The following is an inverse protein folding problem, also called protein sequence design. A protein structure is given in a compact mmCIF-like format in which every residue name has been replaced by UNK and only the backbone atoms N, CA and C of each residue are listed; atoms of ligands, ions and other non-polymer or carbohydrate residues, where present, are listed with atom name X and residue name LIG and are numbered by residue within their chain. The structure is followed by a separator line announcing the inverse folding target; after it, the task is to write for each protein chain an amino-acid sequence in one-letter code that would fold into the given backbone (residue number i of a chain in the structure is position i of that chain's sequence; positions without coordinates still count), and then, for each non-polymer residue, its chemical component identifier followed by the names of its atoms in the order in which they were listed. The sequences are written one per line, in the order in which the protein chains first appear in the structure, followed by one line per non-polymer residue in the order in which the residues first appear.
data_IF_607346777027
#
_entry.id   IF_607346777027
#
_cell.length_a   1.000
_cell.length_b   1.000
_cell.length_c   1.000
_cell.angle_alpha   90.00
_cell.angle_beta   90.00
_cell.angle_gamma   90.00
#
_symmetry.space_group_name_H-M   'P 1'
#
loop_
_entity.id
_entity.type
_entity.pdbx_description
1 polymer ?
#
# COMPACT_ATOMS: atom_id res chain seq x y z
N UNK A 1 -56.72 60.36 27.54
CA UNK A 1 -55.88 59.71 27.29
C UNK A 1 -55.44 58.64 26.22
N UNK A 2 -54.88 58.88 25.68
CA UNK A 2 -54.46 58.01 24.19
C UNK A 2 -53.30 57.01 24.54
N UNK A 3 -53.59 55.67 24.15
CA UNK A 3 -52.85 54.48 24.24
C UNK A 3 -52.19 54.48 22.65
N UNK A 4 -50.94 54.61 22.61
CA UNK A 4 -50.22 54.78 21.17
C UNK A 4 -49.29 53.02 21.64
N UNK A 5 -50.04 52.15 20.35
CA UNK A 5 -49.78 50.77 19.62
C UNK A 5 -48.88 51.23 19.01
N UNK A 6 -47.34 50.75 18.54
CA UNK A 6 -46.44 50.73 18.49
C UNK A 6 -46.62 49.19 17.71
N UNK A 7 -47.37 49.09 16.68
CA UNK A 7 -47.17 48.10 15.27
C UNK A 7 -45.71 47.75 14.89
N UNK A 8 -45.30 46.67 15.57
CA UNK A 8 -43.49 46.09 14.77
C UNK A 8 -43.99 45.57 13.47
N UNK A 9 -42.92 46.22 12.55
CA UNK A 9 -43.10 45.85 10.91
C UNK A 9 -43.24 44.44 10.67
N UNK A 10 -44.11 43.57 10.11
CA UNK A 10 -43.99 42.35 9.45
C UNK A 10 -42.84 42.49 8.27
N UNK A 11 -42.11 41.44 7.89
CA UNK A 11 -41.17 41.22 6.69
C UNK A 11 -42.22 40.67 6.10
N UNK A 12 -41.80 41.29 4.39
CA UNK A 12 -42.77 40.34 3.41
C UNK A 12 -42.54 38.91 3.43
N UNK A 13 -43.71 37.86 3.01
CA UNK A 13 -43.47 36.71 2.63
C UNK A 13 -43.16 36.76 1.44
N UNK A 14 -41.30 35.58 1.60
CA UNK A 14 -40.68 35.92 0.28
C UNK A 14 -38.80 35.76 0.93
N UNK A 15 -38.46 36.56 1.42
CA UNK A 15 -37.02 36.83 1.71
C UNK A 15 -36.49 35.67 2.02
N UNK A 16 -35.53 35.25 1.60
CA UNK A 16 -34.91 33.66 2.44
C UNK A 16 -34.29 34.18 3.90
N UNK A 17 -34.05 34.82 4.45
CA UNK A 17 -33.55 35.10 6.09
C UNK A 17 -34.50 35.34 6.84
N UNK A 18 -36.36 35.16 6.44
CA UNK A 18 -37.10 35.04 7.79
C UNK A 18 -37.33 33.95 8.15
N UNK A 19 -36.95 33.80 9.72
CA UNK A 19 -37.37 32.50 10.57
C UNK A 19 -36.23 31.33 10.41
N UNK A 20 -35.12 31.22 9.82
CA UNK A 20 -33.83 30.77 9.85
C UNK A 20 -33.06 31.21 11.68
N UNK A 21 -32.99 30.39 12.27
CA UNK A 21 -32.32 30.47 14.05
C UNK A 21 -30.83 30.19 13.31
N UNK A 22 -29.99 31.54 13.62
CA UNK A 22 -28.64 30.85 12.84
C UNK A 22 -27.82 29.79 13.72
N UNK A 23 -27.26 28.95 12.69
CA UNK A 23 -27.12 27.61 13.33
C UNK A 23 -26.43 28.29 14.45
N UNK A 24 -26.32 27.54 15.39
CA UNK A 24 -25.40 28.10 16.38
C UNK A 24 -24.49 26.48 16.19
N UNK A 25 -23.40 26.93 16.16
CA UNK A 25 -21.99 26.36 15.99
C UNK A 25 -21.64 25.49 16.76
N UNK A 26 -22.22 24.18 17.26
CA UNK A 26 -22.29 23.18 18.51
C UNK A 26 -20.67 22.63 18.41
N UNK A 27 -19.69 23.12 18.98
CA UNK A 27 -18.28 22.91 19.03
C UNK A 27 -17.91 21.28 19.59
N UNK A 28 -19.80 20.72 19.47
CA UNK A 28 -19.21 19.31 20.44
C UNK A 28 -20.10 18.45 18.99
N UNK A 29 -20.42 19.07 17.32
CA UNK A 29 -20.88 18.38 16.42
C UNK A 29 -19.61 18.05 15.63
N UNK A 30 -18.37 18.09 15.99
CA UNK A 30 -17.18 17.60 15.52
C UNK A 30 -16.52 16.30 16.42
N UNK A 31 -17.07 15.53 17.56
CA UNK A 31 -16.40 14.97 18.06
C UNK A 31 -16.48 13.50 16.86
N UNK A 32 -16.55 13.30 15.96
CA UNK A 32 -15.88 11.96 14.85
C UNK A 32 -15.45 10.68 16.11
N UNK A 33 -16.24 10.26 16.27
CA UNK A 33 -15.79 9.04 17.72
C UNK A 33 -15.15 7.94 16.63
N UNK A 34 -13.69 7.77 17.49
CA UNK A 34 -12.53 7.19 16.60
C UNK A 34 -13.49 5.95 16.83
N UNK A 35 -12.79 4.99 15.65
CA UNK A 35 -13.41 3.56 15.58
C UNK A 35 -12.65 3.03 16.88
N UNK A 36 -13.57 2.29 17.57
CA UNK A 36 -13.25 1.09 18.83
C UNK A 36 -13.72 0.01 18.38
N UNK A 37 -13.21 -0.69 18.99
CA UNK A 37 -13.10 -2.01 18.31
C UNK A 37 -12.84 -2.99 19.62
N UNK A 38 -13.92 -3.99 19.75
CA UNK A 38 -13.77 -4.80 21.22
C UNK A 38 -12.27 -5.68 21.26
N UNK A 39 -11.49 -5.13 22.15
CA UNK A 39 -9.84 -6.69 22.06
C UNK A 39 -8.96 -6.11 21.43
N UNK A 40 -9.44 -4.42 20.44
CA UNK A 40 -8.33 -3.79 19.89
C UNK A 40 -7.72 -2.47 21.05
N UNK A 41 -6.73 -2.04 20.98
CA UNK A 41 -6.22 -0.81 21.31
C UNK A 41 -5.58 -0.01 20.31
N UNK A 42 -5.97 1.28 20.55
CA UNK A 42 -5.57 2.01 19.33
C UNK A 42 -4.65 3.14 19.67
N UNK A 43 -3.50 3.14 19.55
CA UNK A 43 -2.39 3.75 20.00
C UNK A 43 -1.95 5.01 18.49
N UNK A 44 -1.43 6.58 18.86
CA UNK A 44 -0.97 7.06 18.14
C UNK A 44 0.43 7.81 18.50
N UNK A 45 1.14 7.44 17.85
CA UNK A 45 2.25 8.04 17.95
C UNK A 45 2.53 9.22 16.95
N UNK A 46 3.30 10.37 17.47
CA UNK A 46 3.50 11.69 16.72
C UNK A 46 5.22 12.09 16.77
N UNK A 47 5.71 12.14 15.31
CA UNK A 47 7.11 12.61 15.71
C UNK A 47 7.87 13.35 14.65
N UNK A 48 7.63 14.73 15.10
CA UNK A 48 7.72 15.58 13.79
C UNK A 48 6.63 16.14 13.09
N UNK A 49 6.62 15.74 11.76
CA UNK A 49 5.52 15.84 10.86
C UNK A 49 4.88 14.62 10.43
N UNK A 50 5.12 13.35 11.21
CA UNK A 50 4.47 12.10 10.91
C UNK A 50 3.54 11.54 12.07
N UNK A 51 2.65 11.36 11.59
CA UNK A 51 1.84 10.61 12.76
C UNK A 51 1.81 9.12 11.91
N UNK A 52 2.09 8.09 13.02
CA UNK A 52 1.72 6.19 13.21
C UNK A 52 0.64 6.11 13.86
N UNK A 53 -0.33 5.70 13.55
CA UNK A 53 -1.63 5.18 14.38
C UNK A 53 -1.23 3.55 14.00
N UNK A 54 -1.78 2.33 15.04
CA UNK A 54 -1.47 1.35 15.27
C UNK A 54 -2.42 0.82 16.05
N UNK A 55 -2.90 -0.48 15.35
CA UNK A 55 -3.87 -1.40 16.34
C UNK A 55 -3.28 -2.09 16.92
N UNK A 56 -3.41 -3.27 17.99
CA UNK A 56 -3.50 -3.73 19.02
C UNK A 56 -4.07 -4.68 19.60
N UNK A 57 -3.98 -6.19 19.37
CA UNK A 57 -4.83 -6.96 20.42
C UNK A 57 -4.45 -6.81 21.74
N UNK A 58 -5.02 -8.00 22.65
CA UNK A 58 -4.98 -7.93 23.94
C UNK A 58 -3.63 -8.40 24.57
N UNK A 59 -2.78 -9.38 23.56
CA UNK A 59 -1.74 -9.31 23.69
C UNK A 59 -0.42 -8.44 23.43
N UNK A 60 -1.32 -7.23 22.82
CA UNK A 60 -0.28 -6.28 22.20
C UNK A 60 0.36 -6.25 21.10
N UNK A 61 0.31 -7.47 20.21
CA UNK A 61 0.00 -7.62 18.99
C UNK A 61 -0.41 -6.71 18.10
N UNK A 62 -0.15 -6.04 16.70
CA UNK A 62 -0.63 -5.83 15.72
C UNK A 62 -1.02 -6.28 15.22
N UNK A 63 -2.62 -6.32 14.98
CA UNK A 63 -3.75 -6.46 14.78
C UNK A 63 -4.63 -5.71 13.38
N UNK A 64 -5.01 -6.30 12.23
CA UNK A 64 -5.93 -5.56 11.23
C UNK A 64 -7.44 -5.27 12.49
N UNK A 65 -8.17 -4.33 12.64
CA UNK A 65 -9.12 -4.13 12.63
C UNK A 65 -10.25 -4.93 11.76
N UNK A 66 -11.53 -5.21 12.82
CA UNK A 66 -12.73 -5.95 11.76
C UNK A 66 -13.41 -5.36 10.22
N UNK A 67 -12.86 -4.19 10.22
CA UNK A 67 -13.86 -3.47 9.16
C UNK A 67 -12.57 -3.66 7.66
N UNK A 68 -11.28 -4.02 8.08
CA UNK A 68 -10.50 -4.49 7.30
C UNK A 68 -9.35 -2.98 6.70
N UNK A 69 -9.24 -2.42 8.13
CA UNK A 69 -8.23 -0.92 7.64
C UNK A 69 -6.98 -1.97 8.47
N UNK A 70 -5.63 -1.11 7.59
CA UNK A 70 -4.51 -1.82 8.35
C UNK A 70 -4.25 -1.56 10.08
N UNK A 71 -3.65 -2.27 10.19
CA UNK A 71 -3.05 -2.49 11.57
C UNK A 71 -2.19 -1.46 12.06
N UNK A 72 -1.62 -0.98 11.09
CA UNK A 72 -0.34 0.07 11.04
C UNK A 72 -0.69 1.19 10.11
N UNK A 73 -1.15 2.51 10.21
CA UNK A 73 -1.05 3.39 9.23
C UNK A 73 0.08 4.63 9.35
N UNK A 74 1.05 5.38 8.61
CA UNK A 74 1.79 6.59 9.16
C UNK A 74 1.32 7.21 7.62
N UNK A 75 1.06 8.86 8.56
CA UNK A 75 0.98 9.67 7.46
C UNK A 75 1.56 10.91 7.35
N UNK A 76 2.05 11.60 6.77
CA UNK A 76 2.01 13.31 7.50
C UNK A 76 1.08 14.26 7.95
N UNK A 77 0.97 14.84 7.98
CA UNK A 77 0.21 16.13 9.07
C UNK A 77 -0.46 16.06 8.79
N UNK A 78 -0.60 16.76 7.46
CA UNK A 78 -1.68 17.09 5.73
C UNK A 78 -3.01 16.20 6.01
N UNK A 79 -2.26 14.50 6.15
CA UNK A 79 -2.79 13.26 6.31
C UNK A 79 -2.46 12.64 5.11
N UNK A 80 -1.65 13.28 4.31
CA UNK A 80 -1.10 12.16 3.12
C UNK A 80 -0.61 10.78 3.59
N UNK A 81 -0.78 9.75 3.40
CA UNK A 81 -0.16 8.22 3.70
C UNK A 81 1.00 8.08 3.23
N UNK A 82 1.78 7.68 3.94
CA UNK A 82 3.08 7.16 3.60
C UNK A 82 3.38 5.78 3.46
N UNK A 83 2.64 4.97 4.22
CA UNK A 83 2.54 3.22 4.64
C UNK A 83 1.65 3.12 5.45
N UNK A 84 1.36 1.88 4.68
CA UNK A 84 0.04 1.24 5.45
C UNK A 84 0.36 -0.53 5.29
N UNK A 85 0.54 -1.11 6.60
CA UNK A 85 0.81 -2.29 6.69
C UNK A 85 -0.42 -3.08 7.74
N UNK A 86 -0.88 -4.29 7.10
CA UNK A 86 -1.73 -5.46 7.13
C UNK A 86 -0.83 -6.59 8.37
N UNK A 87 -1.48 -6.95 9.42
CA UNK A 87 -1.24 -7.86 10.07
C UNK A 87 -2.34 -9.00 10.58
N UNK A 88 -1.85 -9.89 11.14
CA UNK A 88 -2.94 -10.65 11.81
C UNK A 88 -2.20 -11.57 13.03
N UNK A 89 -2.35 -10.84 13.84
CA UNK A 89 -2.11 -11.96 15.66
C UNK A 89 -0.30 -11.95 15.49
N UNK A 90 0.01 -10.87 15.30
CA UNK A 90 1.17 -10.00 15.41
C UNK A 90 2.01 -10.55 14.11
N UNK A 91 1.37 -11.29 12.99
CA UNK A 91 2.13 -11.21 11.24
C UNK A 91 2.06 -10.48 10.67
N UNK A 92 3.02 -10.25 10.02
CA UNK A 92 2.21 -9.51 8.20
C UNK A 92 2.09 -10.44 7.50
N UNK A 93 0.45 -9.80 7.21
CA UNK A 93 -0.92 -10.90 6.28
C UNK A 93 -1.27 -10.23 5.43
N UNK A 94 -1.47 -10.83 3.79
CA UNK A 94 -2.59 -9.76 3.40
C UNK A 94 -3.49 -9.88 3.56
N UNK A 95 -4.22 -8.65 3.50
CA UNK A 95 -5.91 -8.88 3.91
C UNK A 95 -6.86 -10.21 3.14
N UNK A 96 -7.99 -10.55 3.56
CA UNK A 96 -8.74 -11.25 2.87
C UNK A 96 -8.97 -10.41 1.35
N UNK A 97 -9.17 -9.91 0.87
CA UNK A 97 -9.71 -8.97 -0.12
C UNK A 97 -7.96 -9.26 -1.63
N UNK A 98 -7.44 -10.01 -0.91
CA UNK A 98 -6.17 -9.99 -1.63
C UNK A 98 -4.95 -9.16 -1.74
N UNK A 99 -5.33 -7.92 -1.03
CA UNK A 99 -4.37 -7.09 -1.62
C UNK A 99 -2.80 -7.19 -0.61
N UNK A 100 -1.67 -6.05 -0.79
CA UNK A 100 -0.88 -6.46 -0.49
C UNK A 100 -0.64 -6.04 1.26
N UNK A 101 -0.13 -6.71 2.03
CA UNK A 101 0.29 -6.50 3.53
C UNK A 101 0.90 -5.32 3.80
N UNK A 102 1.73 -4.97 2.60
CA UNK A 102 2.71 -4.07 2.83
C UNK A 102 2.23 -2.63 1.62
N UNK A 103 1.82 -1.92 1.67
CA UNK A 103 2.31 -0.60 0.73
C UNK A 103 2.99 0.78 1.08
N UNK A 104 3.54 1.00 0.60
CA UNK A 104 4.27 2.71 0.50
C UNK A 104 3.78 3.58 -0.81
N UNK A 105 3.81 4.80 -0.44
CA UNK A 105 3.02 6.06 -1.10
C UNK A 105 3.55 6.99 -1.49
N UNK A 106 3.62 7.44 -2.82
CA UNK A 106 4.68 8.57 -2.94
C UNK A 106 3.44 10.22 -2.44
N UNK A 107 4.34 10.81 -2.36
CA UNK A 107 3.37 12.13 -1.93
C UNK A 107 2.57 12.84 -2.81
N UNK A 108 2.33 12.17 -3.57
CA UNK A 108 0.74 12.56 -4.56
C UNK A 108 -0.26 11.33 -4.09
N UNK A 109 0.09 10.10 -3.41
CA UNK A 109 -0.65 9.32 -2.66
C UNK A 109 -0.70 8.43 -4.02
N UNK A 110 0.11 8.40 -4.92
CA UNK A 110 0.12 7.07 -5.98
C UNK A 110 0.88 5.87 -5.00
N UNK A 111 0.78 4.92 -4.96
CA UNK A 111 2.26 3.22 -5.04
C UNK A 111 3.08 3.36 -5.46
N UNK A 112 3.91 3.65 -4.58
CA UNK A 112 5.26 3.52 -4.50
C UNK A 112 5.99 2.14 -4.98
N UNK A 113 5.16 1.25 -3.80
CA UNK A 113 5.93 -0.29 -3.59
C UNK A 113 4.77 -1.09 -3.07
N UNK A 114 4.87 -2.34 -3.13
CA UNK A 114 3.48 -3.12 -2.80
C UNK A 114 4.26 -4.46 -2.24
N UNK A 115 3.94 -5.59 -1.41
CA UNK A 115 5.00 -6.64 -0.87
C UNK A 115 3.51 -7.36 -0.23
N UNK A 116 3.42 -8.68 -0.65
CA UNK A 116 2.68 -10.01 -0.29
C UNK A 116 3.58 -10.50 0.44
N UNK A 117 2.49 -11.01 2.00
CA UNK A 117 3.33 -11.50 2.76
C UNK A 117 1.92 -12.74 3.55
N UNK A 118 2.45 -13.80 3.76
CA UNK A 118 1.48 -14.68 4.26
C UNK A 118 2.08 -15.27 5.61
N UNK A 119 1.81 -15.32 6.86
CA UNK A 119 2.42 -15.17 7.94
C UNK A 119 4.27 -15.23 8.31
N UNK A 120 4.34 -13.84 7.72
CA UNK A 120 5.70 -13.22 8.15
C UNK A 120 6.44 -13.80 7.24
N UNK A 121 6.25 -14.13 5.53
CA UNK A 121 6.81 -14.81 4.59
C UNK A 121 6.41 -14.06 3.13
N UNK A 122 7.18 -13.59 2.91
CA UNK A 122 7.20 -12.95 1.05
C UNK A 122 7.14 -14.06 0.45
N UNK A 123 5.59 -14.24 -0.04
CA UNK A 123 4.87 -14.95 -1.01
C UNK A 123 3.87 -14.85 -2.20
N UNK A 124 4.38 -15.12 -3.22
CA UNK A 124 3.48 -14.66 -4.22
C UNK A 124 2.05 -14.87 -3.86
N UNK A 125 1.03 -13.64 -4.71
CA UNK A 125 -0.10 -14.52 -4.35
C UNK A 125 -0.88 -15.49 -5.29
N UNK A 126 -2.02 -16.02 -4.46
CA UNK A 126 -2.10 -17.49 -5.40
C UNK A 126 -2.71 -17.42 -7.07
N UNK A 127 -2.77 -16.12 -7.19
CA UNK A 127 -2.91 -15.96 -9.06
C UNK A 127 -1.56 -15.62 -9.51
N UNK A 128 -0.68 -15.99 -9.13
CA UNK A 128 0.24 -15.58 -9.52
C UNK A 128 1.34 -14.52 -10.08
N UNK A 129 0.88 -13.21 -9.52
CA UNK A 129 1.39 -12.28 -9.14
C UNK A 129 2.67 -11.65 -8.53
N UNK A 130 3.81 -11.66 -8.75
CA UNK A 130 4.69 -11.13 -8.12
C UNK A 130 4.15 -10.66 -6.80
N UNK A 131 5.09 -11.18 -5.79
CA UNK A 131 5.08 -10.96 -4.36
C UNK A 131 5.25 -9.37 -3.94
N UNK A 132 6.32 -8.77 -5.10
CA UNK A 132 7.24 -7.62 -4.43
C UNK A 132 7.23 -6.76 -5.68
N UNK A 133 6.19 -5.40 -5.51
CA UNK A 133 6.48 -4.61 -6.57
C UNK A 133 6.60 -3.77 -6.45
N UNK A 134 7.54 -2.40 -7.32
CA UNK A 134 8.01 -1.02 -6.99
C UNK A 134 7.46 -0.48 -8.29
N UNK A 135 7.00 0.76 -8.50
CA UNK A 135 6.13 1.93 -9.09
C UNK A 135 7.27 2.62 -9.33
N UNK A 136 7.35 3.27 -10.90
CA UNK A 136 7.65 4.24 -11.31
C UNK A 136 6.62 5.62 -10.89
N UNK A 137 6.99 6.68 -10.71
CA UNK A 137 6.13 8.08 -10.20
C UNK A 137 4.68 7.71 -11.10
N UNK A 138 4.80 7.66 -12.37
CA UNK A 138 3.50 7.51 -13.40
C UNK A 138 2.49 6.68 -12.50
N UNK A 139 2.73 5.51 -11.92
CA UNK A 139 2.27 4.37 -11.79
C UNK A 139 2.65 3.18 -12.69
N UNK A 140 3.57 3.02 -13.15
CA UNK A 140 4.13 2.20 -14.12
C UNK A 140 4.82 1.22 -13.00
N UNK A 141 4.57 -0.18 -13.26
CA UNK A 141 5.62 -1.05 -12.91
C UNK A 141 7.27 -0.58 -13.05
N UNK A 142 7.95 -0.74 -11.93
CA UNK A 142 9.69 -0.30 -12.38
C UNK A 142 10.52 -1.70 -12.31
N UNK A 143 9.71 -2.56 -11.39
CA UNK A 143 10.38 -3.42 -10.63
C UNK A 143 9.59 -4.27 -9.97
N UNK A 144 9.86 -5.91 -10.20
CA UNK A 144 8.99 -7.18 -9.53
C UNK A 144 9.64 -8.00 -8.80
N UNK A 145 9.32 -8.63 -8.07
CA UNK A 145 10.03 -10.21 -7.40
C UNK A 145 9.15 -11.10 -7.45
N UNK A 146 9.23 -12.41 -7.77
CA UNK A 146 8.69 -13.86 -7.29
C UNK A 146 9.29 -14.01 -5.88
N UNK A 147 8.57 -14.14 -5.32
CA UNK A 147 9.02 -14.73 -3.83
C UNK A 147 8.35 -16.51 -3.44
N UNK A 148 9.23 -17.76 -3.56
CA UNK A 148 8.51 -18.50 -2.58
C UNK A 148 8.69 -18.87 -1.51
N UNK A 149 7.71 -18.84 -0.52
CA UNK A 149 9.14 -19.33 1.20
C UNK A 149 9.45 -18.83 1.73
N UNK A 150 9.50 -17.51 1.62
CA UNK A 150 10.55 -16.58 1.42
C UNK A 150 11.89 -16.41 1.16
N UNK A 151 11.66 -16.69 -0.17
CA UNK A 151 13.18 -17.18 -0.98
C UNK A 151 12.29 -16.54 -2.50
N UNK A 152 13.50 -15.95 -3.35
CA UNK A 152 13.29 -15.63 -4.24
C UNK A 152 13.55 -16.52 -5.29
N UNK A 153 12.62 -16.91 -6.38
CA UNK A 153 12.15 -17.87 -6.80
C UNK A 153 12.02 -17.70 -8.32
N UNK A 154 11.97 -18.10 -9.26
CA UNK A 154 11.40 -18.41 -10.48
C UNK A 154 9.58 -19.03 -10.28
N UNK A 155 8.84 -18.21 -10.94
CA UNK A 155 7.42 -18.91 -10.71
C UNK A 155 7.63 -20.53 -11.61
N UNK A 156 6.42 -21.54 -11.18
CA UNK A 156 6.63 -22.42 -12.26
C UNK A 156 6.37 -22.44 -13.61
N UNK A 157 5.77 -21.58 -13.89
CA UNK A 157 5.70 -21.51 -15.61
C UNK A 157 7.08 -20.79 -16.65
N UNK A 158 7.80 -20.49 -15.81
CA UNK A 158 9.59 -20.22 -15.87
C UNK A 158 9.62 -18.82 -16.38
N UNK A 159 8.45 -17.83 -15.97
CA UNK A 159 8.97 -16.78 -15.74
C UNK A 159 10.13 -16.14 -15.16
N UNK A 160 10.58 -14.95 -14.98
CA UNK A 160 12.28 -14.97 -14.73
C UNK A 160 11.58 -14.44 -12.97
N UNK A 161 12.11 -14.69 -12.12
CA UNK A 161 12.04 -14.51 -10.66
C UNK A 161 11.63 -12.77 -10.43
N UNK A 162 12.91 -12.69 -11.07
CA UNK A 162 13.25 -10.85 -10.99
C UNK A 162 13.05 -9.42 -12.59
N UNK A 163 12.67 -8.86 -12.73
CA UNK A 163 12.48 -7.98 -13.57
C UNK A 163 12.55 -6.37 -13.30
N UNK A 164 13.82 -5.80 -14.07
CA UNK A 164 13.98 -4.60 -14.06
C UNK A 164 12.43 -3.98 -15.29
N UNK A 165 11.83 -3.01 -15.12
CA UNK A 165 11.00 -2.18 -16.42
C UNK A 165 11.27 -1.20 -16.51
N UNK A 166 11.21 -0.23 -17.72
CA UNK A 166 11.43 0.67 -17.84
C UNK A 166 9.51 1.59 -18.23
N UNK A 167 10.05 3.29 -17.87
CA UNK A 167 8.66 3.59 -17.50
C UNK A 167 7.28 3.25 -18.71
N UNK A 168 7.90 2.97 -19.64
CA UNK A 168 7.17 2.50 -21.35
C UNK A 168 6.85 0.87 -20.72
N UNK A 169 7.48 0.66 -20.58
CA UNK A 169 6.79 -1.17 -19.79
C UNK A 169 7.83 -2.04 -20.54
N UNK A 170 8.38 -1.57 -21.10
CA UNK A 170 9.76 -2.65 -22.06
C UNK A 170 10.64 -2.98 -20.49
N UNK A 171 10.59 -4.53 -21.29
CA UNK A 171 11.72 -4.74 -19.62
C UNK A 171 13.04 -4.40 -20.29
N UNK A 172 14.14 -4.39 -18.93
CA UNK A 172 15.35 -3.65 -18.90
C UNK A 172 16.37 -4.82 -18.41
N UNK A 173 15.79 -5.58 -17.88
CA UNK A 173 16.81 -7.10 -17.29
C UNK A 173 15.48 -7.61 -16.51
N UNK A 174 16.37 -8.94 -17.06
CA UNK A 174 15.34 -10.26 -16.15
C UNK A 174 16.51 -10.76 -15.60
N UNK A 175 16.16 -11.58 -14.34
CA UNK A 175 16.71 -12.58 -13.76
C UNK A 175 16.28 -13.86 -13.21
N UNK A 176 17.01 -15.17 -13.26
CA UNK A 176 16.41 -16.37 -12.71
C UNK A 176 16.92 -16.87 -11.93
N UNK A 177 16.24 -17.39 -10.89
CA UNK A 177 16.73 -17.47 -9.01
C UNK A 177 15.51 -18.90 -8.79
N UNK A 178 16.47 -19.54 -8.33
CA UNK A 178 16.44 -20.94 -8.04
C UNK A 178 16.82 -21.08 -6.01
N UNK A 179 16.05 -20.72 -5.20
CA UNK A 179 16.28 -20.54 -4.03
C UNK A 179 17.59 -19.43 -3.17
N UNK A 180 17.30 -18.23 -3.91
CA UNK A 180 17.60 -16.80 -3.63
C UNK A 180 19.07 -17.06 -4.27
N UNK A 181 19.81 -18.23 -5.38
CA UNK A 181 20.43 -18.12 -6.36
C UNK A 181 20.73 -18.13 -7.80
N UNK A 182 21.25 -17.35 -8.37
CA UNK A 182 21.06 -17.23 -9.79
C UNK A 182 20.97 -18.23 -10.16
N UNK A 183 20.63 -19.19 -11.23
CA UNK A 183 20.53 -20.11 -11.87
C UNK A 183 19.68 -20.13 -13.22
N UNK A 184 20.99 -20.24 -13.97
CA UNK A 184 20.31 -21.12 -15.55
C UNK A 184 18.97 -21.24 -15.26
N UNK A 185 18.02 -21.57 -16.18
CA UNK A 185 16.72 -22.04 -16.81
C UNK A 185 16.91 -23.42 -16.94
N UNK A 186 16.27 -24.61 -17.11
CA UNK A 186 16.44 -25.76 -17.39
C UNK A 186 16.45 -25.73 -19.34
N UNK A 187 15.92 -25.07 -19.76
CA UNK A 187 16.15 -25.09 -21.22
C UNK A 187 17.43 -23.81 -21.83
N UNK A 188 18.05 -23.91 -20.97
CA UNK A 188 19.71 -23.55 -21.10
C UNK A 188 19.31 -21.80 -21.38
N UNK A 189 18.58 -21.13 -21.63
CA UNK A 189 18.70 -19.39 -21.33
C UNK A 189 19.45 -19.17 -20.11
N UNK A 190 20.29 -17.99 -20.49
CA UNK A 190 20.86 -17.42 -19.40
C UNK A 190 20.11 -16.92 -17.94
N UNK A 191 20.77 -17.30 -16.80
CA UNK A 191 20.01 -16.75 -15.79
C UNK A 191 19.75 -14.91 -15.46
N UNK A 192 20.59 -14.24 -16.32
CA UNK A 192 20.49 -12.73 -16.58
C UNK A 192 20.72 -12.65 -17.17
N UNK A 193 19.55 -12.01 -18.44
CA UNK A 193 19.64 -10.69 -19.34
C UNK A 193 19.26 -9.27 -19.13
N UNK A 194 20.54 -8.82 -20.02
CA UNK A 194 19.97 -7.03 -20.14
C UNK A 194 19.62 -7.02 -21.39
N UNK A 195 18.66 -5.75 -21.83
CA UNK A 195 17.79 -5.70 -22.84
C UNK A 195 17.57 -4.20 -23.30
N UNK A 196 17.87 -3.89 -24.50
CA UNK A 196 17.85 -2.04 -24.96
C UNK A 196 16.23 -2.09 -24.95
N UNK A 197 16.10 -0.97 -25.05
CA UNK A 197 14.64 -0.59 -25.38
C UNK A 197 14.01 -0.68 -26.86
N UNK A 198 14.80 -1.23 -27.54
CA UNK A 198 14.20 -2.18 -28.41
C UNK A 198 14.05 -3.48 -28.80
N UNK A 199 14.10 -4.19 -27.36
CA UNK A 199 14.50 -5.32 -27.02
C UNK A 199 15.31 -6.39 -27.91
N UNK A 200 15.98 -5.91 -28.23
CA UNK A 200 17.36 -6.42 -28.79
C UNK A 200 18.48 -7.17 -27.25
N UNK A 201 19.06 -7.60 -27.23
CA UNK A 201 19.83 -8.47 -25.95
C UNK A 201 20.96 -7.42 -25.83
N UNK A 202 21.31 -6.99 -25.05
CA UNK A 202 22.58 -5.92 -24.62
C UNK A 202 23.60 -6.58 -23.54
N UNK A 203 23.21 -7.94 -22.89
CA UNK A 203 24.07 -8.70 -21.96
C UNK A 203 23.39 -9.90 -21.63
N UNK A 204 24.27 -10.64 -21.69
CA UNK A 204 23.86 -12.38 -21.18
C UNK A 204 24.93 -12.92 -20.23
N UNK A 205 24.35 -13.63 -19.20
CA UNK A 205 25.28 -14.27 -18.02
C UNK A 205 24.56 -15.35 -18.04
N UNK A 206 25.11 -16.61 -17.83
CA UNK A 206 25.29 -17.87 -17.64
C UNK A 206 25.69 -17.78 -15.74
N UNK A 207 24.60 -18.26 -15.29
CA UNK A 207 25.02 -19.10 -13.49
C UNK A 207 24.49 -20.52 -13.47
N UNK A 208 24.96 -21.01 -12.76
CA UNK A 208 24.65 -22.17 -11.85
C UNK A 208 24.79 -22.34 -10.27
N UNK A 209 23.87 -22.03 -9.57
CA UNK A 209 23.76 -22.57 -8.07
C UNK A 209 24.25 -20.88 -7.57
N UNK A 210 24.07 -20.16 -8.07
CA UNK A 210 24.86 -18.59 -7.77
C UNK A 210 26.54 -18.69 -8.13
N UNK A 211 27.28 -19.42 -9.30
CA UNK A 211 28.10 -18.96 -9.41
C UNK A 211 27.99 -18.78 -10.85
N UNK A 212 28.67 -17.62 -11.59
CA UNK A 212 28.77 -17.42 -12.76
C UNK A 212 29.33 -18.40 -13.74
N UNK A 213 29.62 -19.20 -14.83
CA UNK A 213 29.96 -20.13 -15.77
C UNK A 213 29.97 -19.19 -16.76
N UNK A 214 31.31 -20.07 -17.15
CA UNK A 214 31.64 -19.25 -19.17
C UNK A 214 30.15 -19.61 -19.78
N UNK A 215 29.83 -18.66 -20.81
CA UNK A 215 28.47 -19.11 -22.00
C UNK A 215 29.26 -19.49 -23.14
#
# INVERSE_FOLDING_TARGET
MTTSSTAHPRQPKGQPTGGQFAAKSNPEADIELEPSWPGLTREVEQVGQVSTVQWRDVDGCLQDPPDGSPAMRRCYRDGTVTHEAHWQAGKLQDPPDGSPAVSYFHPDGTVAYEAHWQADECQDPSDGSPAVRWFHPDGTVAYEEHWQDDHLQDPPDGSPAVRYLRPDGTVEQEEHYQADRLQDPPDGSPAVRGLRADGTVEQEEHWQAGVRVPG
#
